data_IF_741329287405
#
_entry.id   IF_741329287405
#
_cell.length_a   1.000
_cell.length_b   1.000
_cell.length_c   1.000
_cell.angle_alpha   90.00
_cell.angle_beta   90.00
_cell.angle_gamma   90.00
#
_symmetry.space_group_name_H-M   'P 1'
#
loop_
_entity.id
_entity.type
_entity.pdbx_description
1 polymer ?
#
# COMPACT_ATOMS: atom_id res chain seq x y z
N UNK A 1 3.86 27.91 3.35
CA UNK A 1 4.28 27.06 3.46
C UNK A 1 4.45 25.56 5.23
N UNK A 2 4.13 26.38 5.96
CA UNK A 2 4.03 25.73 7.19
C UNK A 2 2.85 24.52 6.99
N UNK A 3 1.68 25.40 6.59
CA UNK A 3 0.08 24.59 6.28
C UNK A 3 0.69 23.09 5.76
N UNK A 4 1.23 23.31 4.86
CA UNK A 4 1.54 22.01 3.39
C UNK A 4 2.63 20.90 4.55
N UNK A 5 3.72 21.83 5.00
CA UNK A 5 4.41 20.74 5.97
C UNK A 5 3.60 20.33 6.97
N UNK A 6 3.08 20.29 7.39
CA UNK A 6 1.49 20.27 8.78
C UNK A 6 1.01 19.32 7.79
N UNK A 7 0.67 19.36 7.18
CA UNK A 7 -0.50 18.52 6.07
C UNK A 7 0.29 17.14 5.92
N UNK A 8 1.74 16.98 5.19
CA UNK A 8 2.55 16.23 5.17
C UNK A 8 3.15 15.47 6.06
N UNK A 9 2.95 16.16 7.04
CA UNK A 9 3.48 15.06 8.77
C UNK A 9 2.26 14.65 9.01
N UNK A 10 1.17 14.91 9.13
CA UNK A 10 -0.31 14.31 9.19
C UNK A 10 -0.53 13.19 8.31
N UNK A 11 -0.20 13.34 7.13
CA UNK A 11 -0.47 12.40 6.13
C UNK A 11 0.41 11.05 6.55
N UNK A 12 1.74 11.49 6.43
CA UNK A 12 2.97 10.43 6.72
C UNK A 12 2.46 9.98 8.34
N UNK A 13 2.15 9.95 9.62
CA UNK A 13 1.84 9.90 10.43
C UNK A 13 0.30 8.70 10.18
N UNK A 14 -0.61 9.24 8.93
CA UNK A 14 -1.88 8.51 9.32
C UNK A 14 -1.76 7.33 8.11
N UNK A 15 -0.51 7.20 7.42
CA UNK A 15 -0.50 6.49 6.53
C UNK A 15 0.57 5.33 6.74
N UNK A 16 1.58 5.85 7.96
CA UNK A 16 2.14 4.61 8.87
C UNK A 16 1.58 4.24 9.78
N UNK A 17 0.32 4.59 10.64
CA UNK A 17 -0.28 4.29 11.32
C UNK A 17 -1.43 2.98 10.80
N UNK A 18 -1.51 3.32 9.80
CA UNK A 18 -2.85 2.36 9.00
C UNK A 18 -1.83 1.44 8.43
N UNK A 19 -0.16 1.53 7.86
CA UNK A 19 0.19 0.64 7.33
C UNK A 19 0.52 -0.60 8.36
N UNK A 20 0.86 0.17 9.62
CA UNK A 20 0.97 -0.96 10.89
C UNK A 20 -0.54 -1.25 11.43
N UNK A 21 -1.08 -0.85 11.88
CA UNK A 21 -2.63 -1.27 12.09
C UNK A 21 -3.27 -2.48 11.00
N UNK A 22 -2.73 -2.03 9.40
CA UNK A 22 -3.14 -3.63 8.85
C UNK A 22 -2.32 -4.58 9.03
N UNK A 23 -1.12 -4.70 9.50
CA UNK A 23 0.33 -5.59 9.93
C UNK A 23 -0.73 -6.27 11.15
N UNK A 24 -0.85 -5.72 11.96
CA UNK A 24 -1.10 -6.00 13.49
C UNK A 24 -2.49 -7.05 13.50
N UNK A 25 -3.32 -6.02 12.75
CA UNK A 25 -4.86 -6.92 12.66
C UNK A 25 -4.78 -8.04 11.63
N UNK A 26 -4.01 -8.32 10.85
CA UNK A 26 -4.06 -9.78 9.99
C UNK A 26 -4.33 -11.03 10.65
N UNK A 27 -3.95 -10.65 11.89
CA UNK A 27 -3.70 -12.25 12.74
C UNK A 27 -5.07 -13.05 13.07
N UNK A 28 -5.77 -12.52 13.13
CA UNK A 28 -6.81 -13.00 13.78
C UNK A 28 -8.61 -13.72 12.38
N UNK A 29 -8.51 -14.75 11.90
CA UNK A 29 -9.72 -15.11 11.21
C UNK A 29 -9.20 -15.66 10.35
N UNK A 30 -9.52 -17.29 10.06
CA UNK A 30 -10.19 -17.71 9.42
C UNK A 30 -10.50 -17.24 7.67
N UNK A 31 -10.99 -16.53 7.90
CA UNK A 31 -12.31 -16.40 6.68
C UNK A 31 -11.56 -15.58 5.61
N UNK A 32 -10.66 -14.58 5.75
CA UNK A 32 -10.31 -13.86 4.92
C UNK A 32 -9.02 -13.64 4.02
N UNK A 33 -8.29 -15.00 4.11
CA UNK A 33 -7.04 -15.46 3.68
C UNK A 33 -6.56 -14.71 2.64
N UNK A 34 -7.66 -14.65 1.50
CA UNK A 34 -7.16 -13.77 0.07
C UNK A 34 -7.16 -12.21 0.68
N UNK A 35 -8.16 -11.39 1.06
CA UNK A 35 -8.22 -9.98 1.57
C UNK A 35 -6.64 -9.57 2.44
N UNK A 36 -6.45 -10.52 3.16
CA UNK A 36 -4.99 -10.69 4.01
C UNK A 36 -3.73 -10.40 3.33
N UNK A 37 -3.33 -11.29 2.44
CA UNK A 37 -2.50 -11.32 1.51
C UNK A 37 -2.48 -10.03 0.70
N UNK A 38 -3.46 -9.67 0.46
CA UNK A 38 -3.50 -8.49 -0.51
C UNK A 38 -2.99 -7.06 0.20
N UNK A 39 -3.34 -7.16 1.38
CA UNK A 39 -3.00 -6.58 2.46
C UNK A 39 -1.92 -6.19 2.93
N UNK A 40 -1.16 -7.34 3.41
CA UNK A 40 0.09 -7.37 3.71
C UNK A 40 1.07 -6.81 2.56
N UNK A 41 0.46 -7.15 1.24
CA UNK A 41 1.11 -7.07 -0.05
C UNK A 41 1.27 -5.64 -0.23
N UNK A 42 0.67 -4.35 0.18
CA UNK A 42 0.47 -3.21 -0.23
C UNK A 42 1.43 -2.57 1.44
N UNK A 43 1.39 -3.14 2.37
CA UNK A 43 2.17 -2.60 3.82
C UNK A 43 3.39 -1.81 3.33
N UNK A 44 4.43 -2.57 2.44
CA UNK A 44 5.69 -2.01 2.35
C UNK A 44 5.54 -0.85 1.32
N UNK A 45 4.08 -0.79 0.79
CA UNK A 45 4.37 0.59 -0.42
C UNK A 45 3.79 2.05 0.58
N UNK A 46 3.21 1.28 1.30
CA UNK A 46 2.74 2.88 2.32
C UNK A 46 3.23 2.91 3.24
N UNK A 47 4.20 1.98 3.81
CA UNK A 47 5.44 2.91 4.54
C UNK A 47 6.23 3.45 3.98
N UNK A 48 6.50 2.97 2.44
CA UNK A 48 7.56 3.67 1.74
C UNK A 48 7.17 5.10 1.65
N UNK A 49 6.06 5.17 0.89
CA UNK A 49 5.41 6.67 0.96
C UNK A 49 5.07 7.62 2.01
N UNK A 50 4.86 6.91 3.90
CA UNK A 50 5.01 7.88 4.41
C UNK A 50 6.23 8.21 5.12
N UNK A 51 7.59 7.57 5.07
CA UNK A 51 9.46 7.99 4.91
C UNK A 51 9.44 9.40 3.86
N UNK A 52 8.72 8.91 2.75
CA UNK A 52 9.08 10.26 1.67
C UNK A 52 8.08 11.52 1.99
N UNK A 53 7.12 11.37 2.65
CA UNK A 53 6.05 12.23 2.96
C UNK A 53 6.62 12.81 4.19
N UNK A 54 7.25 12.17 5.27
CA UNK A 54 8.16 12.37 6.52
C UNK A 54 9.34 13.56 6.24
N UNK A 55 9.95 13.28 5.41
CA UNK A 55 11.06 13.43 4.71
C UNK A 55 10.62 15.00 4.10
N UNK A 56 10.09 14.92 3.41
CA UNK A 56 9.84 15.85 2.65
C UNK A 56 8.81 16.79 3.56
N UNK A 57 8.41 16.76 4.28
CA UNK A 57 7.75 17.46 5.81
C UNK A 57 8.47 18.08 6.96
N UNK A 58 9.39 17.58 7.16
CA UNK A 58 10.78 17.57 7.52
C UNK A 58 11.88 19.17 7.30
N UNK A 59 11.97 18.41 5.77
CA UNK A 59 12.50 19.49 4.59
C UNK A 59 11.93 20.97 4.41
N UNK A 60 10.45 20.45 4.41
CA UNK A 60 9.79 22.04 4.04
C UNK A 60 9.55 22.75 5.28
N UNK A 61 9.89 22.31 6.44
CA UNK A 61 9.91 23.07 7.49
C UNK A 61 11.09 23.66 7.49
N UNK A 62 12.52 22.98 7.74
CA UNK A 62 13.67 23.51 7.79
C UNK A 62 14.32 24.31 6.75
N UNK A 63 14.15 24.35 5.57
CA UNK A 63 14.89 24.66 4.31
C UNK A 63 14.18 26.21 3.86
N UNK A 64 15.04 26.73 3.13
CA UNK A 64 14.40 27.82 2.31
C UNK A 64 13.38 27.77 1.27
N UNK A 65 12.45 28.37 1.26
CA UNK A 65 11.07 28.33 0.50
C UNK A 65 11.55 27.70 -0.90
N UNK A 66 12.12 28.00 -1.80
CA UNK A 66 12.57 27.67 -2.68
C UNK A 66 13.13 26.22 -2.91
N UNK A 67 14.10 25.16 -1.97
CA UNK A 67 14.38 24.46 -2.09
C UNK A 67 13.05 23.46 -0.92
N UNK A 68 12.81 24.26 -0.49
CA UNK A 68 11.14 23.07 0.51
C UNK A 68 10.06 22.69 -0.67
N UNK A 69 10.10 24.09 -1.35
CA UNK A 69 8.88 23.69 -2.69
C UNK A 69 9.11 22.22 -3.45
N UNK A 70 10.27 22.40 -3.79
CA UNK A 70 11.03 21.60 -5.37
C UNK A 70 11.16 19.88 -4.36
N UNK A 71 11.65 20.02 -3.13
CA UNK A 71 11.42 18.33 -2.37
C UNK A 71 9.99 18.28 -1.87
N UNK A 72 9.25 19.35 -2.17
CA UNK A 72 7.84 18.69 -1.57
C UNK A 72 7.09 18.27 -2.76
N UNK A 73 7.57 19.04 -3.45
CA UNK A 73 6.36 18.58 -5.01
C UNK A 73 7.43 16.83 -5.10
N UNK A 74 8.54 16.73 -5.30
CA UNK A 74 9.44 15.66 -5.35
C UNK A 74 8.89 14.27 -4.70
N UNK A 75 8.93 15.03 -3.41
CA UNK A 75 8.20 13.59 -2.35
C UNK A 75 6.62 13.47 -2.63
N UNK A 76 6.06 14.37 -2.89
CA UNK A 76 4.48 14.18 -3.24
C UNK A 76 4.37 13.28 -4.25
N UNK A 77 5.04 13.44 -5.49
CA UNK A 77 5.25 13.24 -6.65
C UNK A 77 5.42 11.41 -6.60
N UNK A 78 6.62 11.33 -5.67
CA UNK A 78 7.10 9.88 -5.79
C UNK A 78 6.55 8.91 -4.77
N UNK A 79 5.53 9.82 -3.69
CA UNK A 79 5.03 9.20 -3.18
C UNK A 79 3.54 8.56 -4.07
N UNK A 80 2.85 9.65 -4.50
CA UNK A 80 1.64 9.09 -5.22
C UNK A 80 2.04 8.24 -6.76
N UNK A 81 3.49 8.59 -7.15
CA UNK A 81 3.90 6.97 -8.14
C UNK A 81 4.21 5.82 -7.30
N UNK A 82 4.24 5.62 -5.98
CA UNK A 82 4.69 4.56 -5.34
C UNK A 82 3.55 4.08 -5.29
N UNK A 83 2.43 4.68 -4.87
CA UNK A 83 1.05 4.36 -4.16
C UNK A 83 0.36 3.24 -5.79
N UNK A 84 0.25 4.29 -7.06
CA UNK A 84 -0.04 3.83 -8.48
C UNK A 84 0.61 2.71 -8.83
N UNK A 85 1.95 2.57 -8.88
CA UNK A 85 2.56 1.17 -8.94
C UNK A 85 2.24 0.14 -8.03
N UNK A 86 1.99 0.23 -7.13
CA UNK A 86 1.81 -0.87 -6.01
C UNK A 86 0.15 -0.85 -6.42
N UNK A 87 -0.73 -0.56 -6.90
CA UNK A 87 -2.50 -0.55 -6.81
C UNK A 87 -2.15 -1.38 -8.81
N UNK A 88 -1.38 -0.98 -9.14
CA UNK A 88 -1.12 -1.51 -10.46
C UNK A 88 -0.87 -3.00 -10.14
N UNK A 89 0.51 -3.01 -9.38
CA UNK A 89 0.96 -4.40 -9.57
C UNK A 89 -0.20 -5.40 -9.08
N UNK A 90 -1.00 -5.09 -7.46
CA UNK A 90 -1.70 -5.82 -6.92
C UNK A 90 -2.88 -5.92 -8.10
N UNK A 91 -3.56 -4.92 -8.95
CA UNK A 91 -4.48 -5.27 -9.49
C UNK A 91 -4.49 -6.68 -11.14
N UNK A 92 -2.70 -6.33 -11.40
CA UNK A 92 -2.38 -7.83 -12.27
C UNK A 92 -2.46 -9.01 -11.44
N UNK A 93 -1.94 -9.16 -10.58
CA UNK A 93 -1.96 -9.99 -9.46
C UNK A 93 -3.08 -11.23 -9.00
N UNK A 94 -4.27 -9.95 -8.68
CA UNK A 94 -5.44 -10.30 -8.58
C UNK A 94 -6.17 -10.90 -10.04
N UNK A 95 -5.60 -10.75 -11.60
CA UNK A 95 -6.21 -11.07 -12.39
C UNK A 95 -5.58 -12.67 -12.60
N UNK A 96 -4.26 -12.14 -12.81
CA UNK A 96 -3.63 -13.16 -12.79
C UNK A 96 -4.16 -14.55 -11.58
N UNK A 97 -4.48 -14.43 -10.56
CA UNK A 97 -5.18 -15.31 -9.69
C UNK A 97 -6.16 -16.07 -10.38
N UNK A 98 -7.50 -14.98 -10.50
CA UNK A 98 -8.69 -15.37 -11.39
C UNK A 98 -8.77 -16.28 -12.53
N UNK A 99 -7.18 -15.65 -13.49
CA UNK A 99 -6.90 -16.82 -15.02
C UNK A 99 -6.46 -18.11 -14.26
N UNK A 100 -5.86 -18.22 -13.21
CA UNK A 100 -4.92 -19.25 -12.45
C UNK A 100 -6.08 -20.44 -11.88
N UNK A 101 -6.99 -19.59 -11.15
CA UNK A 101 -8.45 -20.87 -10.67
C UNK A 101 -8.78 -21.84 -11.93
N UNK A 102 -8.84 -22.91 -11.82
CA UNK A 102 -9.33 -23.68 -13.07
C UNK A 102 -10.77 -23.82 -12.30
N UNK A 103 -11.67 -22.82 -13.30
CA UNK A 103 -13.13 -23.29 -13.33
C UNK A 103 -13.50 -24.76 -13.01
N UNK A 104 -13.45 -24.95 -11.50
CA UNK A 104 -14.27 -26.56 -11.63
C UNK A 104 -15.48 -26.53 -11.90
N UNK A 105 -15.78 -26.24 -13.13
CA UNK A 105 -16.97 -26.39 -13.92
C UNK A 105 -17.55 -27.70 -14.34
N UNK A 106 -17.89 -28.14 -13.17
CA UNK A 106 -18.22 -30.01 -13.05
C UNK A 106 -18.70 -30.55 -11.75
N UNK A 107 -19.42 -31.25 -11.44
CA UNK A 107 -20.10 -32.25 -10.02
C UNK A 107 -18.93 -32.90 -9.77
N UNK A 108 -18.29 -32.36 -8.16
CA UNK A 108 -17.50 -33.38 -7.73
C UNK A 108 -17.26 -34.53 -7.66
N UNK A 109 -17.76 -35.12 -8.46
CA UNK A 109 -17.78 -36.92 -7.99
C UNK A 109 -16.86 -37.49 -8.90
N UNK A 110 -16.18 -36.27 -10.11
CA UNK A 110 -14.67 -36.88 -10.71
C UNK A 110 -13.47 -36.25 -10.29
N UNK A 111 -13.38 -35.43 -9.28
CA UNK A 111 -12.39 -34.50 -8.98
C UNK A 111 -11.54 -35.62 -8.18
N UNK A 112 -10.54 -36.35 -8.97
CA UNK A 112 -9.11 -37.23 -7.94
C UNK A 112 -8.25 -36.17 -7.36
N UNK A 113 -8.16 -34.85 -7.77
CA UNK A 113 -7.65 -34.01 -6.97
C UNK A 113 -7.92 -33.62 -5.21
N UNK A 114 -7.24 -33.93 -4.49
CA UNK A 114 -7.09 -33.56 -3.20
C UNK A 114 -7.06 -31.58 -2.92
N UNK A 115 -8.37 -31.22 -2.67
CA UNK A 115 -8.16 -29.71 -2.30
C UNK A 115 -7.54 -29.49 -1.41
N UNK A 116 -6.17 -29.00 -0.84
CA UNK A 116 -5.21 -28.65 0.09
C UNK A 116 -5.52 -27.26 0.46
#
# INVERSE_FOLDING_TARGET
MLIAGVLCMCAAVASAGFGTWSLSHGRAGDGAATTQLALRAMAPTQLAAAVMLLAGGVVALAAAPHTALVVLIVCVVGALGTLAAGSWQCARFALRREAATPACVGSCTVCTQSCH
#
